data_IF_839896160009
#
_entry.id   IF_839896160009
#
_cell.length_a   1.000
_cell.length_b   1.000
_cell.length_c   1.000
_cell.angle_alpha   90.00
_cell.angle_beta   90.00
_cell.angle_gamma   90.00
#
_symmetry.space_group_name_H-M   'P 1'
#
loop_
_entity.id
_entity.type
_entity.pdbx_description
1 polymer ?
#
# COMPACT_ATOMS: atom_id res chain seq x y z
N UNK A 1 12.52 -2.63 -12.16
CA UNK A 1 13.11 -1.75 -12.89
C UNK A 1 13.08 -1.15 -14.54
N UNK A 2 13.34 -2.41 -15.39
CA UNK A 2 13.60 -2.23 -16.46
C UNK A 2 12.57 -2.06 -16.86
N UNK A 3 11.29 -3.28 -17.13
CA UNK A 3 9.98 -2.35 -17.14
C UNK A 3 9.49 -1.67 -17.21
N UNK A 4 9.21 -0.57 -16.10
CA UNK A 4 9.24 0.99 -15.51
C UNK A 4 9.90 1.52 -16.18
N UNK A 5 11.33 1.52 -16.86
CA UNK A 5 11.69 2.51 -17.49
C UNK A 5 11.36 2.42 -18.74
N UNK A 6 11.49 1.54 -19.49
CA UNK A 6 10.63 1.21 -21.24
C UNK A 6 8.93 1.85 -21.12
N UNK A 7 8.51 1.41 -20.01
CA UNK A 7 6.80 2.12 -20.20
C UNK A 7 7.04 2.98 -20.14
N UNK A 8 7.30 3.39 -18.69
CA UNK A 8 7.42 5.59 -18.45
C UNK A 8 8.14 5.81 -19.21
N UNK A 9 8.89 5.47 -19.54
CA UNK A 9 10.18 6.33 -20.38
C UNK A 9 11.54 6.88 -19.50
N UNK A 10 11.36 6.47 -17.86
CA UNK A 10 12.63 6.98 -16.91
C UNK A 10 13.64 6.30 -17.54
N UNK A 11 14.75 7.13 -16.99
CA UNK A 11 16.39 6.28 -16.84
C UNK A 11 16.09 4.91 -16.11
N UNK A 12 16.94 3.96 -16.60
CA UNK A 12 17.38 2.34 -16.23
C UNK A 12 17.18 2.95 -14.44
N UNK A 13 18.09 3.94 -13.76
CA UNK A 13 18.26 3.86 -12.57
C UNK A 13 17.14 4.62 -11.61
N UNK A 14 16.29 5.44 -12.53
CA UNK A 14 15.14 5.78 -11.88
C UNK A 14 13.67 4.87 -11.62
N UNK A 15 14.20 4.02 -12.53
CA UNK A 15 13.24 2.86 -13.06
C UNK A 15 13.40 1.85 -11.89
N UNK A 16 14.80 1.16 -11.63
CA UNK A 16 15.35 0.56 -10.02
C UNK A 16 14.74 1.30 -8.66
N UNK A 17 14.74 2.48 -8.78
CA UNK A 17 14.93 3.40 -7.39
C UNK A 17 13.09 3.29 -7.09
N UNK A 18 12.54 3.38 -8.21
CA UNK A 18 10.90 3.09 -8.08
C UNK A 18 10.76 1.52 -7.90
N UNK A 19 11.09 0.92 -7.86
CA UNK A 19 10.90 -0.58 -7.99
C UNK A 19 11.55 -0.84 -5.97
N UNK A 20 12.56 -0.34 -5.84
CA UNK A 20 12.98 -0.03 -4.46
C UNK A 20 12.00 0.46 -3.54
N UNK A 21 11.61 1.95 -3.94
CA UNK A 21 10.49 2.33 -3.63
C UNK A 21 9.85 1.26 -3.02
N UNK A 22 8.93 0.71 -3.98
CA UNK A 22 7.64 -0.35 -3.81
C UNK A 22 8.19 -1.18 -2.17
N UNK A 23 9.84 -1.71 -2.95
CA UNK A 23 10.16 -3.02 -1.37
C UNK A 23 10.40 -2.20 -0.33
N UNK A 24 10.42 -1.10 0.17
CA UNK A 24 11.06 -0.36 0.88
C UNK A 24 9.38 0.04 1.88
N UNK A 25 8.16 0.50 0.89
CA UNK A 25 7.34 0.13 1.90
C UNK A 25 6.29 -0.62 2.12
N UNK A 26 6.94 -1.85 1.57
CA UNK A 26 6.20 -3.25 2.21
C UNK A 26 6.58 -3.74 3.37
N UNK A 27 8.23 -3.46 3.32
CA UNK A 27 9.25 -3.31 5.03
C UNK A 27 8.75 -2.53 6.14
N UNK A 28 8.39 -1.20 5.71
CA UNK A 28 7.78 -0.35 6.29
C UNK A 28 6.07 -0.63 6.96
N UNK A 29 5.50 -0.78 5.87
CA UNK A 29 3.73 -1.47 6.25
C UNK A 29 3.73 -2.94 7.41
N UNK A 30 5.06 -4.13 6.93
CA UNK A 30 5.37 -4.77 7.90
C UNK A 30 5.10 -4.61 9.42
N UNK A 31 6.16 -3.35 9.69
CA UNK A 31 6.42 -2.89 10.55
C UNK A 31 5.78 -2.25 11.41
N UNK A 32 4.64 -1.35 10.77
CA UNK A 32 3.36 -0.64 11.04
C UNK A 32 2.43 -1.78 11.78
N UNK A 33 2.07 -3.01 10.40
CA UNK A 33 1.35 -3.91 11.45
C UNK A 33 1.12 -4.46 12.62
N UNK A 34 2.39 -3.91 13.48
CA UNK A 34 2.71 -4.45 14.82
C UNK A 34 2.10 -3.09 15.37
N UNK A 35 1.74 -2.24 15.14
CA UNK A 35 1.93 -0.91 15.72
C UNK A 35 -0.10 -0.49 16.21
N UNK A 36 -0.81 -1.45 15.20
CA UNK A 36 -2.64 -1.56 15.23
C UNK A 36 -2.72 -2.04 16.57
N UNK A 37 -2.51 -0.98 17.29
CA UNK A 37 -3.54 -1.34 18.93
C UNK A 37 -4.50 -0.20 19.29
N UNK A 38 -5.11 -0.55 20.05
CA UNK A 38 -6.22 0.02 21.13
C UNK A 38 -5.93 0.86 22.20
N UNK A 39 -6.67 2.09 22.52
CA UNK A 39 -6.25 2.47 23.66
C UNK A 39 -7.70 2.32 24.75
N UNK A 40 -7.26 2.10 26.05
CA UNK A 40 -7.86 2.26 27.60
C UNK A 40 -7.52 3.38 27.79
N UNK A 41 -9.15 3.52 28.43
CA UNK A 41 -9.24 5.47 28.64
C UNK A 41 -10.26 5.30 29.96
N UNK A 42 -9.61 5.93 30.82
CA UNK A 42 -10.19 5.99 32.04
C UNK A 42 -11.73 6.61 31.92
N UNK A 43 -12.42 5.99 32.58
CA UNK A 43 -13.76 6.16 32.88
C UNK A 43 -14.65 6.87 34.17
N UNK A 44 -15.83 8.12 34.02
CA UNK A 44 -16.08 8.58 35.26
C UNK A 44 -17.27 7.60 36.16
N UNK A 45 -17.60 6.30 35.53
CA UNK A 45 -18.45 5.66 35.71
C UNK A 45 -18.26 4.43 36.30
N UNK A 46 -18.49 4.17 37.97
CA UNK A 46 -18.50 3.13 38.51
C UNK A 46 -18.57 1.71 37.57
N UNK A 47 -17.80 0.55 37.90
CA UNK A 47 -18.24 -0.66 37.28
C UNK A 47 -17.92 -0.58 35.84
N UNK A 48 -17.74 0.36 35.02
CA UNK A 48 -17.59 0.72 33.65
C UNK A 48 -16.17 0.68 32.88
N UNK A 49 -16.11 0.64 31.85
CA UNK A 49 -14.29 0.04 31.00
C UNK A 49 -14.69 0.49 29.74
N UNK A 50 -13.95 1.57 29.12
CA UNK A 50 -13.49 2.12 28.35
C UNK A 50 -12.41 1.75 27.26
N UNK A 51 -12.38 1.37 26.08
CA UNK A 51 -11.26 0.85 25.19
C UNK A 51 -11.50 0.93 23.84
N UNK A 52 -10.55 1.24 23.17
CA UNK A 52 -10.60 1.27 21.19
C UNK A 52 -10.41 0.31 21.00
N UNK A 53 -10.41 0.02 19.59
CA UNK A 53 -9.81 -0.98 18.81
C UNK A 53 -10.00 -1.06 17.47
N UNK A 54 -8.62 -1.36 17.11
CA UNK A 54 -8.63 -1.38 15.53
C UNK A 54 -9.48 -1.78 14.43
N UNK A 55 -10.16 -1.72 13.52
CA UNK A 55 -10.99 -1.84 12.43
C UNK A 55 -10.74 -1.45 10.96
N UNK A 56 -10.52 -2.26 10.71
CA UNK A 56 -10.67 -2.14 8.82
C UNK A 56 -11.43 -1.03 8.57
N UNK A 57 -11.24 0.41 7.55
CA UNK A 57 -12.09 0.67 6.70
C UNK A 57 -12.94 -0.82 5.87
N UNK A 58 -12.48 -1.33 5.22
CA UNK A 58 -13.15 -2.02 4.16
C UNK A 58 -12.59 -2.36 3.11
N UNK A 59 -13.58 -1.89 1.95
CA UNK A 59 -12.59 -1.99 0.84
C UNK A 59 -12.00 -0.52 0.48
N UNK A 60 -11.29 -0.43 0.04
CA UNK A 60 -10.62 0.58 -0.15
C UNK A 60 -9.98 0.64 -2.09
N UNK A 61 -10.03 1.78 -2.91
CA UNK A 61 -10.24 2.04 -3.84
C UNK A 61 -8.99 3.00 -4.49
N UNK A 62 -7.54 2.43 -5.05
CA UNK A 62 -6.68 2.88 -5.45
C UNK A 62 -6.48 3.30 -7.30
N UNK A 63 -6.23 4.57 -7.22
CA UNK A 63 -6.49 4.73 -8.35
C UNK A 63 -4.83 5.69 -8.83
N UNK A 64 -4.02 4.56 -9.40
CA UNK A 64 -2.35 5.60 -9.84
C UNK A 64 -2.29 6.05 -11.30
N UNK A 65 -1.17 7.05 -10.51
CA UNK A 65 -1.00 7.85 -12.41
C UNK A 65 0.20 6.87 -12.70
N UNK A 66 1.12 7.73 -14.07
CA UNK A 66 1.89 6.81 -14.81
C UNK A 66 3.28 6.93 -14.76
N UNK A 67 3.41 8.38 -14.01
CA UNK A 67 4.75 8.46 -13.79
C UNK A 67 5.41 7.91 -12.54
N UNK A 68 4.80 7.31 -11.77
CA UNK A 68 5.36 6.54 -10.64
C UNK A 68 4.61 5.12 -10.79
N UNK A 69 4.18 4.47 -11.21
CA UNK A 69 2.97 3.31 -11.25
C UNK A 69 2.91 1.98 -10.46
N UNK A 70 4.49 1.85 -10.07
CA UNK A 70 4.66 0.59 -9.07
C UNK A 70 4.53 1.47 -7.87
N UNK A 71 5.40 2.46 -7.55
CA UNK A 71 5.52 3.01 -6.07
C UNK A 71 4.06 4.10 -5.55
N UNK A 72 3.69 4.49 -6.04
CA UNK A 72 1.90 5.22 -5.48
C UNK A 72 1.08 3.85 -5.81
N UNK A 73 1.11 2.97 -6.65
CA UNK A 73 -0.04 1.95 -6.07
C UNK A 73 0.33 0.89 -4.54
N UNK A 74 2.08 0.67 -4.94
CA UNK A 74 2.44 -0.11 -3.43
C UNK A 74 2.57 0.83 -2.12
N UNK A 75 2.45 2.23 -2.38
CA UNK A 75 2.25 3.13 -1.30
C UNK A 75 1.28 2.73 -0.31
N UNK A 76 -0.19 2.93 -1.02
CA UNK A 76 -1.30 2.94 -1.01
C UNK A 76 -2.26 1.52 -0.52
N UNK A 77 -1.93 0.79 -1.13
CA UNK A 77 -1.81 -0.74 -1.31
C UNK A 77 -1.69 -1.87 0.08
N UNK A 78 0.12 -1.17 0.12
CA UNK A 78 0.77 -2.22 1.08
C UNK A 78 -0.10 -1.59 2.55
N UNK A 79 -0.42 -0.43 2.65
CA UNK A 79 -0.52 0.51 3.94
C UNK A 79 -2.03 -0.31 4.07
N UNK A 80 -3.07 -0.03 3.18
CA UNK A 80 -4.32 -0.68 3.12
C UNK A 80 -4.29 -2.30 3.30
N UNK A 81 -3.85 -3.15 2.89
CA UNK A 81 -3.51 -4.27 2.99
C UNK A 81 -3.10 -4.83 4.40
N UNK A 82 -2.38 -4.19 5.29
CA UNK A 82 -2.22 -4.44 6.66
C UNK A 82 -2.84 -3.75 7.69
N UNK A 83 -3.69 -2.63 7.45
CA UNK A 83 -4.61 -2.58 8.58
C UNK A 83 -5.98 -3.08 8.00
N UNK A 84 -5.77 -4.54 7.26
CA UNK A 84 -6.77 -5.26 6.96
C UNK A 84 -7.74 -5.03 5.74
N UNK A 85 -7.39 -4.10 5.23
CA UNK A 85 -8.81 -3.99 3.99
C UNK A 85 -8.34 -4.52 2.52
N UNK A 86 -9.22 -4.53 1.93
CA UNK A 86 -8.83 -5.19 0.62
C UNK A 86 -9.01 -4.01 -0.49
N UNK A 87 -8.35 -4.65 -1.79
CA UNK A 87 -7.74 -3.43 -2.27
C UNK A 87 -8.30 -3.52 -3.74
N UNK A 88 -8.61 -2.52 -4.51
CA UNK A 88 -9.53 -2.56 -5.98
C UNK A 88 -8.56 -1.40 -7.06
N UNK A 89 -7.85 -2.13 -7.31
CA UNK A 89 -6.82 -0.80 -8.06
C UNK A 89 -7.15 -0.62 -9.64
N UNK A 90 -7.20 0.82 -10.03
CA UNK A 90 -7.53 1.16 -11.30
C UNK A 90 -5.53 1.78 -11.76
N UNK A 91 -5.06 1.63 -12.30
CA UNK A 91 -4.05 1.89 -12.46
C UNK A 91 -4.21 2.88 -14.05
N UNK A 92 -2.80 4.15 -14.40
CA UNK A 92 -3.22 4.32 -15.18
C UNK A 92 -3.43 3.47 -16.82
N UNK A 93 -3.75 4.08 -17.46
CA UNK A 93 -4.16 3.74 -18.59
C UNK A 93 -2.54 3.91 -19.76
N UNK A 94 -2.18 4.41 -19.45
CA UNK A 94 -0.34 4.72 -19.91
C UNK A 94 0.81 3.85 -19.69
N UNK A 95 0.40 3.36 -18.48
CA UNK A 95 1.09 2.32 -17.74
C UNK A 95 0.41 0.79 -17.26
N UNK A 96 0.03 0.14 -18.75
CA UNK A 96 -1.12 -0.89 -18.30
C UNK A 96 0.39 -2.69 -17.51
N UNK A 97 1.76 -2.52 -18.32
CA UNK A 97 2.33 -3.35 -18.63
C UNK A 97 2.79 -3.83 -16.75
N UNK A 98 3.23 -2.65 -16.23
CA UNK A 98 3.81 -2.29 -15.00
C UNK A 98 3.01 -2.77 -14.28
N UNK A 99 1.61 -2.34 -14.09
CA UNK A 99 0.77 -2.95 -13.44
C UNK A 99 0.18 -4.67 -13.23
N UNK A 100 0.09 -4.98 -14.56
CA UNK A 100 -0.02 -6.34 -14.68
C UNK A 100 1.15 -7.05 -14.13
N UNK A 101 2.66 -6.65 -14.43
CA UNK A 101 3.70 -7.29 -13.95
C UNK A 101 3.37 -6.95 -12.28
N UNK A 102 3.58 -6.12 -11.30
CA UNK A 102 2.77 -6.45 -10.05
C UNK A 102 1.60 -7.00 -9.74
N UNK A 103 0.40 -6.94 -10.45
CA UNK A 103 -0.32 -8.13 -10.27
C UNK A 103 0.08 -9.53 -10.38
N UNK A 104 0.93 -10.46 -11.32
CA UNK A 104 1.62 -10.77 -11.03
C UNK A 104 2.31 -11.32 -10.18
N UNK A 105 2.95 -10.56 -9.45
CA UNK A 105 3.89 -10.48 -8.41
C UNK A 105 2.81 -10.45 -7.02
N UNK A 106 2.17 -10.22 -7.24
CA UNK A 106 1.44 -10.22 -5.97
C UNK A 106 0.13 -11.45 -5.95
N UNK A 107 0.18 -12.30 -7.50
CA UNK A 107 -0.29 -13.56 -7.35
C UNK A 107 0.31 -14.74 -7.09
N UNK A 108 1.41 -14.75 -6.76
CA UNK A 108 2.19 -15.61 -6.49
C UNK A 108 2.60 -16.17 -4.95
#
# INVERSE_FOLDING_TARGET
GRLVSIEVGKIPSEGLGEVQEMIDICDFAVGLSRQLYGLTIATERPGHRMMETWHPLGVVGVISAFNFPVAVWSWNAALALVCGDAVVWKPSEKTPLTALACEAIFKR
#
